data_IF_911350111268
#
_entry.id   IF_911350111268
#
_cell.length_a   1.000
_cell.length_b   1.000
_cell.length_c   1.000
_cell.angle_alpha   90.00
_cell.angle_beta   90.00
_cell.angle_gamma   90.00
#
_symmetry.space_group_name_H-M   'P 1'
#
loop_
_entity.id
_entity.type
_entity.pdbx_description
1 polymer ?
#
# COMPACT_ATOMS: atom_id res chain seq x y z
N UNK A 1 8.90 5.26 7.45
CA UNK A 1 10.13 4.32 6.98
C UNK A 1 9.76 3.79 5.83
N UNK A 2 10.76 3.86 4.74
CA UNK A 2 10.91 2.94 3.94
C UNK A 2 12.08 3.23 3.17
N UNK A 3 11.68 2.06 1.96
CA UNK A 3 12.84 2.43 0.82
C UNK A 3 12.59 3.59 -0.16
N UNK A 4 11.80 4.10 -0.12
CA UNK A 4 11.57 5.69 -0.93
C UNK A 4 11.70 6.64 0.12
N UNK A 5 12.84 6.78 1.35
CA UNK A 5 12.76 7.54 2.16
C UNK A 5 13.18 9.43 1.62
N UNK A 6 14.38 9.06 0.86
CA UNK A 6 14.99 9.46 0.07
C UNK A 6 13.89 10.38 -0.64
N UNK A 7 13.02 10.70 -1.12
CA UNK A 7 12.12 11.18 -2.05
C UNK A 7 11.55 13.00 -0.83
N UNK A 8 11.84 12.40 0.39
CA UNK A 8 11.90 13.36 1.77
C UNK A 8 12.10 15.06 1.32
N UNK A 9 13.66 14.66 0.37
CA UNK A 9 14.17 15.79 0.28
C UNK A 9 13.65 16.56 -0.71
N UNK A 10 12.62 16.02 -1.22
CA UNK A 10 12.03 16.99 -2.54
C UNK A 10 11.19 18.02 -1.97
N UNK A 11 10.20 18.04 -0.67
CA UNK A 11 9.86 18.66 0.35
C UNK A 11 8.65 18.54 -0.19
N UNK A 12 7.40 17.60 -1.35
CA UNK A 12 6.67 17.70 -1.55
C UNK A 12 5.76 16.17 -1.09
N UNK A 13 4.16 16.60 -0.95
CA UNK A 13 3.32 15.03 -0.94
C UNK A 13 3.89 14.13 -1.84
N UNK A 14 4.62 13.51 -1.68
CA UNK A 14 4.64 11.99 -2.50
C UNK A 14 4.35 10.88 -1.31
N UNK A 15 4.34 9.84 -2.50
CA UNK A 15 3.89 8.48 -2.44
C UNK A 15 4.61 7.54 -3.56
N UNK A 16 4.80 6.45 -3.18
CA UNK A 16 5.28 5.53 -4.47
C UNK A 16 5.76 4.00 -3.17
N UNK A 17 6.49 2.68 -4.13
CA UNK A 17 6.62 1.77 -4.06
C UNK A 17 7.50 1.23 -4.97
N UNK A 18 8.67 0.73 -4.64
CA UNK A 18 9.16 0.18 -5.30
C UNK A 18 9.46 -1.34 -5.44
N UNK A 19 9.73 -1.68 -6.74
CA UNK A 19 9.32 -2.93 -7.24
C UNK A 19 10.93 -3.75 -8.04
N UNK A 20 10.97 -4.98 -7.25
CA UNK A 20 12.80 -5.40 -7.80
C UNK A 20 12.09 -7.09 -7.90
N UNK A 21 12.43 -7.65 -9.17
CA UNK A 21 11.77 -8.50 -9.72
C UNK A 21 12.95 -9.81 -9.38
N UNK A 22 12.33 -11.20 -9.27
CA UNK A 22 13.58 -11.98 -8.73
C UNK A 22 15.12 -12.34 -9.29
N UNK A 23 16.50 -12.40 -8.73
CA UNK A 23 17.70 -11.79 -9.55
C UNK A 23 18.00 -10.64 -9.91
N UNK A 24 17.28 -9.57 -9.34
CA UNK A 24 17.65 -8.34 -9.92
C UNK A 24 17.44 -7.69 -11.42
N UNK A 25 16.72 -8.46 -12.23
CA UNK A 25 16.32 -8.21 -13.54
C UNK A 25 15.80 -7.18 -13.94
N UNK A 26 14.86 -6.46 -13.41
CA UNK A 26 14.02 -5.41 -13.35
C UNK A 26 13.79 -4.94 -12.01
N UNK A 27 14.33 -3.13 -12.29
CA UNK A 27 13.90 -2.48 -11.38
C UNK A 27 12.78 -1.52 -11.58
N UNK A 28 11.75 -1.38 -10.43
CA UNK A 28 10.68 -0.71 -10.49
C UNK A 28 10.59 0.65 -9.74
N UNK A 29 10.30 1.82 -10.33
CA UNK A 29 9.77 2.05 -8.81
C UNK A 29 7.71 3.36 -9.41
N UNK A 30 7.19 3.04 -8.68
CA UNK A 30 5.83 3.77 -9.05
C UNK A 30 5.49 4.73 -8.18
N UNK A 31 5.49 6.18 -8.16
CA UNK A 31 5.07 7.38 -7.72
C UNK A 31 4.07 8.36 -7.84
N UNK A 32 3.46 9.12 -7.28
CA UNK A 32 3.05 10.25 -7.29
C UNK A 32 2.69 11.22 -6.12
N UNK A 33 2.63 12.32 -7.47
CA UNK A 33 2.00 13.53 -6.18
C UNK A 33 0.40 13.40 -6.17
N UNK A 34 -0.51 14.50 -5.61
CA UNK A 34 -1.77 14.90 -5.93
C UNK A 34 -2.08 15.06 -7.60
N UNK A 35 -1.31 15.41 -8.49
CA UNK A 35 -2.08 15.92 -9.42
C UNK A 35 -0.59 14.72 -10.68
N UNK A 36 0.11 14.35 -10.28
CA UNK A 36 1.06 13.50 -11.18
C UNK A 36 1.44 11.91 -10.87
N UNK A 37 1.14 10.82 -12.12
CA UNK A 37 1.84 9.74 -11.39
C UNK A 37 2.96 10.01 -12.21
N UNK A 38 4.01 8.77 -12.12
CA UNK A 38 4.97 8.60 -12.74
C UNK A 38 5.93 7.12 -12.19
N UNK A 39 6.20 6.68 -13.75
CA UNK A 39 6.55 4.93 -13.21
C UNK A 39 7.52 4.78 -14.22
N UNK A 40 8.89 4.42 -13.35
CA UNK A 40 10.06 4.20 -14.00
C UNK A 40 10.42 2.46 -14.15
N UNK A 41 10.93 2.19 -15.22
CA UNK A 41 11.37 0.89 -15.30
C UNK A 41 12.59 0.85 -15.65
N UNK A 42 13.19 -0.14 -14.88
CA UNK A 42 14.75 -0.16 -15.61
C UNK A 42 15.14 -1.69 -15.89
N UNK A 43 15.43 -2.32 -17.02
CA UNK A 43 15.12 -3.56 -17.31
C UNK A 43 15.75 -3.48 -18.80
N UNK A 44 16.20 -5.01 -19.30
CA UNK A 44 17.40 -5.77 -20.46
C UNK A 44 16.00 -6.15 -21.27
N UNK A 45 15.75 -5.98 -22.64
CA UNK A 45 14.74 -6.54 -24.05
C UNK A 45 15.01 -7.82 -23.39
N UNK A 46 16.22 -8.37 -23.30
CA UNK A 46 16.73 -9.37 -23.06
C UNK A 46 16.70 -10.23 -21.55
N UNK A 47 15.95 -10.39 -20.86
CA UNK A 47 15.70 -10.79 -19.09
C UNK A 47 17.38 -11.29 -18.37
N UNK A 48 18.02 -10.01 -17.84
CA UNK A 48 19.15 -10.16 -17.75
C UNK A 48 19.56 -9.76 -16.34
N UNK A 49 20.15 -9.96 -15.20
CA UNK A 49 20.30 -9.52 -14.27
C UNK A 49 20.43 -8.48 -13.97
N UNK A 50 20.17 -6.71 -13.44
CA UNK A 50 20.73 -5.22 -13.31
C UNK A 50 22.13 -5.51 -12.94
N UNK A 51 22.28 -6.30 -12.02
CA UNK A 51 23.26 -6.48 -10.81
C UNK A 51 23.04 -6.58 -9.42
N UNK A 52 24.12 -7.06 -8.73
CA UNK A 52 23.71 -7.30 -7.66
C UNK A 52 22.85 -6.47 -6.14
N UNK A 53 23.13 -5.77 -6.61
CA UNK A 53 22.10 -4.53 -5.90
C UNK A 53 21.59 -3.36 -6.77
N UNK A 54 21.29 -3.36 -7.58
CA UNK A 54 20.49 -3.01 -8.38
C UNK A 54 18.93 -3.40 -8.36
N UNK A 55 18.60 -2.86 -7.15
CA UNK A 55 16.69 -2.71 -6.97
C UNK A 55 16.02 -1.57 -7.65
N UNK A 56 14.73 -1.50 -7.25
CA UNK A 56 14.06 -0.66 -7.57
C UNK A 56 14.45 0.51 -6.58
N UNK A 57 15.09 0.57 -5.52
CA UNK A 57 15.45 1.66 -4.95
C UNK A 57 16.83 2.16 -5.12
N UNK A 58 17.86 1.44 -5.84
CA UNK A 58 19.09 1.97 -6.44
C UNK A 58 18.90 2.24 -7.65
N UNK A 59 18.56 1.68 -8.84
CA UNK A 59 18.04 2.09 -10.48
C UNK A 59 16.98 2.53 -10.16
N UNK A 60 15.71 2.84 -10.21
CA UNK A 60 14.51 3.25 -10.37
C UNK A 60 14.11 4.73 -9.97
N UNK A 61 14.11 4.45 -8.55
CA UNK A 61 14.36 5.74 -7.81
C UNK A 61 14.90 7.25 -7.62
N UNK A 62 16.52 7.03 -8.18
CA UNK A 62 16.83 8.02 -8.75
C UNK A 62 16.73 9.26 -9.86
N UNK A 63 16.11 8.46 -10.62
CA UNK A 63 15.48 8.52 -12.04
C UNK A 63 13.98 9.23 -11.95
N UNK A 64 13.25 8.56 -11.32
CA UNK A 64 12.41 9.19 -10.36
C UNK A 64 12.19 10.70 -9.51
N UNK A 65 13.23 10.64 -8.48
CA UNK A 65 13.46 11.61 -8.15
C UNK A 65 14.05 12.73 -8.91
N UNK A 66 15.01 12.41 -9.78
CA UNK A 66 15.46 13.33 -10.53
C UNK A 66 14.10 14.25 -11.93
N UNK A 67 13.69 13.16 -12.37
CA UNK A 67 12.23 13.84 -13.09
C UNK A 67 11.34 14.65 -11.79
N UNK A 68 10.67 14.17 -10.62
CA UNK A 68 9.92 14.45 -10.06
C UNK A 68 10.41 16.07 -9.48
N UNK A 69 12.05 15.93 -9.22
CA UNK A 69 12.57 17.33 -8.91
C UNK A 69 12.30 18.57 -10.01
N UNK A 70 12.48 18.05 -11.09
CA UNK A 70 12.17 19.09 -12.83
C UNK A 70 10.69 19.27 -12.89
N UNK A 71 9.86 18.39 -12.64
CA UNK A 71 8.72 18.50 -12.72
C UNK A 71 8.16 19.13 -11.72
N UNK A 72 8.11 19.05 -10.31
CA UNK A 72 7.34 20.15 -9.16
C UNK A 72 7.94 21.42 -9.24
N UNK A 73 9.00 21.59 -9.68
CA UNK A 73 9.73 23.06 -9.65
C UNK A 73 8.82 24.18 -9.84
N UNK A 74 8.90 24.94 -8.75
CA UNK A 74 8.52 26.38 -8.73
C UNK A 74 6.78 25.66 -8.53
N UNK A 75 6.13 24.87 -8.37
CA UNK A 75 4.67 24.39 -7.87
C UNK A 75 4.77 23.93 -6.36
N UNK A 76 3.84 24.79 -5.95
CA UNK A 76 2.83 24.60 -4.65
C UNK A 76 3.30 23.48 -4.07
N UNK A 77 3.12 22.79 -3.08
CA UNK A 77 3.29 21.51 -2.13
C UNK A 77 1.64 21.44 -2.04
N UNK A 78 1.09 20.54 -2.67
CA UNK A 78 -0.45 20.47 -2.31
C UNK A 78 -0.59 18.94 -1.46
N UNK A 79 -1.22 18.59 -0.52
CA UNK A 79 -1.35 17.61 0.12
C UNK A 79 -2.42 16.56 -0.67
N UNK A 80 -1.95 15.41 -0.44
CA UNK A 80 -3.28 14.69 -0.65
C UNK A 80 -5.02 14.56 -0.68
N UNK A 81 -5.61 14.72 -1.58
CA UNK A 81 -6.80 14.81 -1.00
C UNK A 81 -7.30 13.73 -0.16
N UNK A 82 -8.31 13.97 0.86
CA UNK A 82 -9.13 13.17 1.45
C UNK A 82 -10.61 12.75 1.00
N UNK A 83 -10.92 11.84 0.16
CA UNK A 83 -12.10 11.23 -0.13
C UNK A 83 -13.53 11.48 0.34
N UNK A 84 -14.51 12.06 0.04
CA UNK A 84 -15.69 12.26 1.15
C UNK A 84 -15.64 10.71 2.00
N UNK A 85 -16.13 10.82 3.07
CA UNK A 85 -16.73 9.55 3.79
C UNK A 85 -15.60 8.49 4.60
N UNK A 86 -14.01 9.36 4.16
CA UNK A 86 -13.30 8.71 4.81
C UNK A 86 -12.90 9.92 6.60
N UNK A 87 -12.41 9.24 7.38
CA UNK A 87 -11.73 9.87 8.45
C UNK A 87 -10.90 10.12 8.92
N UNK A 88 -9.86 11.26 9.52
CA UNK A 88 -8.53 10.70 10.22
C UNK A 88 -9.03 10.74 11.00
N UNK A 89 -8.37 9.52 11.87
CA UNK A 89 -8.58 9.22 13.28
C UNK A 89 -7.36 9.37 14.08
N UNK A 90 -6.77 9.70 15.24
CA UNK A 90 -5.66 9.57 15.88
C UNK A 90 -5.53 8.01 16.27
N UNK A 91 -4.64 7.28 15.87
CA UNK A 91 -4.56 5.73 16.85
C UNK A 91 -2.76 5.79 17.44
N UNK A 92 -2.85 5.02 18.45
CA UNK A 92 -1.35 4.28 18.83
C UNK A 92 -1.08 3.48 17.89
N UNK A 93 0.34 3.60 17.08
CA UNK A 93 0.82 2.88 16.34
C UNK A 93 1.44 1.30 16.77
N UNK A 94 1.45 1.55 17.62
CA UNK A 94 1.98 -0.25 18.26
C UNK A 94 0.48 -0.80 18.72
N UNK A 95 -0.60 -0.53 19.08
CA UNK A 95 -1.99 -0.98 19.55
C UNK A 95 -2.62 -1.10 18.73
N UNK A 96 -2.50 -0.19 17.43
CA UNK A 96 -3.61 0.12 16.59
C UNK A 96 -5.42 0.64 16.94
N UNK A 97 -5.37 0.89 18.48
CA UNK A 97 -6.67 1.61 18.68
C UNK A 97 -6.55 2.79 19.17
N UNK A 98 -7.44 3.48 19.18
CA UNK A 98 -7.71 5.00 19.87
C UNK A 98 -6.99 5.40 20.72
N UNK A 99 -6.24 6.44 20.00
CA UNK A 99 -5.12 7.34 20.93
C UNK A 99 -5.63 7.69 22.30
N UNK A 100 -4.90 7.45 23.26
CA UNK A 100 -5.51 8.03 24.59
C UNK A 100 -4.52 9.36 25.16
N UNK A 101 -4.97 10.17 26.12
CA UNK A 101 -3.78 11.48 26.94
C UNK A 101 -2.65 10.57 27.03
N UNK A 102 -1.39 10.87 26.97
CA UNK A 102 -0.12 10.33 27.48
C UNK A 102 0.27 9.54 26.28
N UNK A 103 -0.51 9.04 25.16
CA UNK A 103 0.37 8.26 24.56
C UNK A 103 1.68 8.80 23.67
N UNK A 104 2.75 7.98 23.43
CA UNK A 104 3.75 8.89 22.79
C UNK A 104 4.26 8.20 21.60
N UNK A 105 3.18 7.15 20.79
CA UNK A 105 3.66 6.91 19.57
C UNK A 105 1.85 6.93 18.93
N UNK A 106 1.88 7.97 18.52
CA UNK A 106 0.56 8.56 17.72
C UNK A 106 0.80 8.56 16.36
N UNK A 107 -0.39 8.08 15.47
CA UNK A 107 -0.17 8.12 14.02
C UNK A 107 -1.87 8.97 13.68
N UNK A 108 -2.37 9.29 12.39
CA UNK A 108 -2.95 9.73 12.06
C UNK A 108 -3.56 8.08 10.86
N UNK A 109 -4.43 7.66 11.23
CA UNK A 109 -5.28 6.45 10.07
C UNK A 109 -6.60 7.08 9.41
N UNK A 110 -6.71 6.45 8.18
CA UNK A 110 -7.73 6.99 7.82
C UNK A 110 -8.58 5.77 7.88
N UNK A 111 -9.51 5.92 8.14
CA UNK A 111 -10.96 5.18 8.64
C UNK A 111 -12.14 5.40 7.93
N UNK A 112 -12.84 4.58 6.98
CA UNK A 112 -14.25 4.09 7.06
C UNK A 112 -15.02 4.14 8.14
N UNK A 113 -16.42 4.80 8.47
CA UNK A 113 -16.89 5.77 9.32
C UNK A 113 -17.53 3.85 9.78
N UNK A 114 -18.00 2.82 8.69
CA UNK A 114 -18.61 1.96 9.17
C UNK A 114 -17.84 0.48 9.56
N UNK A 115 -16.41 1.19 9.08
CA UNK A 115 -15.39 0.09 10.06
C UNK A 115 -15.04 -0.02 10.90
N UNK A 116 -14.90 1.41 11.97
CA UNK A 116 -14.85 1.57 12.97
C UNK A 116 -15.77 0.92 13.55
N UNK A 117 -16.94 0.76 13.44
CA UNK A 117 -17.82 0.09 14.25
C UNK A 117 -18.15 -1.48 14.41
N UNK A 118 -17.61 -2.06 13.46
CA UNK A 118 -17.57 -3.31 13.25
C UNK A 118 -16.11 -3.79 13.88
N UNK A 119 -14.74 -2.80 13.97
CA UNK A 119 -13.48 -3.95 14.84
C UNK A 119 -13.95 -3.43 15.89
N UNK A 120 -15.03 -2.58 16.86
CA UNK A 120 -15.41 -2.61 18.13
C UNK A 120 -15.85 -3.99 18.43
N UNK A 121 -16.32 -5.16 17.98
CA UNK A 121 -16.98 -6.28 18.20
C UNK A 121 -16.42 -7.00 17.80
N UNK A 122 -15.60 -7.14 16.61
CA UNK A 122 -14.40 -7.97 15.98
C UNK A 122 -13.76 -8.83 17.23
N UNK A 123 -13.60 -9.31 18.16
CA UNK A 123 -12.64 -10.56 18.53
C UNK A 123 -11.27 -10.71 17.71
N UNK A 124 -10.42 -10.29 17.60
CA UNK A 124 -9.68 -10.51 16.58
C UNK A 124 -8.91 -12.53 17.18
N UNK A 125 -9.47 -13.28 16.48
CA UNK A 125 -9.31 -14.67 16.29
C UNK A 125 -7.48 -14.83 15.15
N UNK A 126 -7.00 -15.74 16.47
CA UNK A 126 -5.69 -15.39 15.65
C UNK A 126 -5.88 -16.08 14.64
N UNK A 127 -4.68 -15.68 13.57
CA UNK A 127 -4.85 -16.90 12.04
C UNK A 127 -4.57 -18.02 12.07
N UNK A 128 -4.41 -18.91 13.22
CA UNK A 128 -3.64 -20.41 13.18
C UNK A 128 -4.74 -21.21 13.54
N UNK A 129 -6.11 -21.16 14.02
CA UNK A 129 -6.52 -22.51 14.29
C UNK A 129 -8.10 -21.37 14.41
N UNK A 130 -8.83 -22.20 12.98
CA UNK A 130 -10.46 -22.02 12.82
C UNK A 130 -10.98 -21.98 14.21
N UNK A 131 -10.97 -22.06 15.24
CA UNK A 131 -11.82 -22.32 16.62
C UNK A 131 -12.35 -20.86 16.71
N UNK A 132 -14.09 -20.91 16.98
CA UNK A 132 -14.57 -19.61 17.78
C UNK A 132 -14.89 -20.30 18.74
N UNK A 133 -14.64 -19.54 19.78
CA UNK A 133 -14.96 -19.92 21.01
C UNK A 133 -16.02 -19.02 21.24
N UNK A 134 -17.41 -19.41 21.53
CA UNK A 134 -18.16 -18.60 22.21
C UNK A 134 -18.39 -19.12 23.81
N UNK A 135 -18.90 -19.04 24.56
CA UNK A 135 -19.14 -18.99 25.86
C UNK A 135 -18.97 -20.95 26.50
N UNK A 136 -17.50 -20.75 26.49
CA UNK A 136 -16.40 -21.86 27.31
C UNK A 136 -17.27 -22.98 26.33
N UNK A 137 -17.40 -23.12 25.59
CA UNK A 137 -17.87 -24.48 24.45
C UNK A 137 -17.29 -24.62 23.17
N UNK A 138 -16.26 -25.31 22.80
CA UNK A 138 -15.39 -25.95 21.59
C UNK A 138 -16.57 -26.33 20.60
N UNK A 139 -17.01 -26.09 19.31
CA UNK A 139 -17.72 -26.23 18.25
C UNK A 139 -17.04 -26.37 17.34
N UNK A 140 -16.16 -27.97 17.08
CA UNK A 140 -16.01 -27.71 15.73
C UNK A 140 -16.35 -26.93 14.55
N UNK A 141 -15.29 -26.43 13.69
CA UNK A 141 -15.86 -25.44 12.46
C UNK A 141 -16.34 -26.82 11.50
N UNK A 142 -17.34 -26.43 10.86
CA UNK A 142 -18.22 -27.11 9.68
C UNK A 142 -17.06 -26.31 8.39
N UNK A 143 -16.84 -27.38 7.56
CA UNK A 143 -15.67 -26.93 6.19
C UNK A 143 -16.39 -25.95 5.48
N UNK A 144 -16.33 -24.62 5.53
CA UNK A 144 -16.51 -23.18 4.54
C UNK A 144 -16.30 -24.22 3.07
N UNK A 145 -16.75 -24.65 2.45
CA UNK A 145 -16.54 -24.29 0.40
C UNK A 145 -16.61 -23.50 0.05
N UNK A 146 -15.78 -22.49 -0.23
CA UNK A 146 -15.95 -21.54 -1.25
C UNK A 146 -16.14 -21.82 -2.50
N UNK A 147 -17.07 -22.02 -3.22
CA UNK A 147 -17.81 -21.91 -4.65
C UNK A 147 -17.24 -20.70 -5.38
N UNK A 148 -16.78 -20.75 -6.16
CA UNK A 148 -15.91 -20.21 -7.26
C UNK A 148 -16.45 -19.48 -8.35
N UNK A 149 -17.66 -18.57 -8.41
CA UNK A 149 -18.11 -17.96 -9.08
C UNK A 149 -17.23 -17.40 -9.81
N UNK A 150 -16.57 -17.29 -10.81
CA UNK A 150 -15.95 -16.67 -11.73
C UNK A 150 -15.96 -17.43 -13.39
N UNK A 151 -17.30 -17.32 -13.55
CA UNK A 151 -17.18 -17.65 -15.40
C UNK A 151 -17.84 -16.72 -15.94
N UNK A 152 -17.77 -15.32 -16.08
CA UNK A 152 -17.74 -14.16 -17.12
C UNK A 152 -16.29 -14.14 -18.17
N UNK A 153 -17.19 -15.11 -19.16
CA UNK A 153 -16.51 -14.94 -20.45
C UNK A 153 -16.67 -13.34 -21.30
N UNK A 154 -15.45 -12.49 -21.26
CA UNK A 154 -15.46 -11.30 -21.95
C UNK A 154 -15.67 -11.60 -22.95
N UNK A 155 -16.58 -11.44 -24.23
CA UNK A 155 -16.18 -12.14 -25.47
C UNK A 155 -15.90 -10.59 -26.00
N UNK A 156 -14.51 -10.74 -26.44
CA UNK A 156 -14.05 -9.41 -27.21
C UNK A 156 -14.19 -9.92 -28.74
N UNK A 157 -15.30 -8.71 -28.96
CA UNK A 157 -16.13 -8.67 -30.22
C UNK A 157 -14.68 -8.11 -31.56
N UNK A 158 -14.37 -9.16 -32.47
CA UNK A 158 -13.55 -8.46 -33.50
C UNK A 158 -14.48 -7.77 -34.46
N UNK A 159 -13.98 -6.49 -35.05
CA UNK A 159 -14.52 -5.40 -35.82
C UNK A 159 -13.62 -4.74 -36.20
N UNK A 160 -12.91 -4.03 -37.24
CA UNK A 160 -12.18 -3.18 -37.86
C UNK A 160 -10.65 -3.40 -37.28
#
# INVERSE_FOLDING_TARGET
QGTGARLRALGKHLAGKTGTTNRNQDAWFVGFSPDLVVAVYVGFDEPRTLGRYETGAAAALPIFYDFMQGALAGQADVPFRIPSGIKLVRVNHDTGKPAMPGDTSVIWEAMKPEASARKANQKVIGAEAGITVEDGTEKEATEITYENDSEDEIQLGSEY
#
